data_IF_750480969073
#
_entry.id   IF_750480969073
#
_cell.length_a   1.000
_cell.length_b   1.000
_cell.length_c   1.000
_cell.angle_alpha   90.00
_cell.angle_beta   90.00
_cell.angle_gamma   90.00
#
_symmetry.space_group_name_H-M   'P 1'
#
loop_
_entity.id
_entity.type
_entity.pdbx_description
1 polymer ?
#
# COMPACT_ATOMS: atom_id res chain seq x y z
N UNK A 1 -20.27 38.30 32.68
CA UNK A 1 -20.88 37.85 31.41
C UNK A 1 -19.65 37.84 30.26
N UNK A 2 -18.86 38.61 30.40
CA UNK A 2 -17.74 38.73 28.73
C UNK A 2 -16.09 37.44 29.40
N UNK A 3 -15.93 37.36 30.71
CA UNK A 3 -15.03 35.96 30.78
C UNK A 3 -15.43 35.18 30.35
N UNK A 4 -16.84 33.81 31.09
CA UNK A 4 -17.25 33.36 30.24
C UNK A 4 -16.74 32.64 28.87
N UNK A 5 -17.49 33.55 28.11
CA UNK A 5 -17.03 33.65 26.49
C UNK A 5 -15.86 33.65 26.25
N UNK A 6 -14.58 33.98 27.06
CA UNK A 6 -13.55 33.68 26.54
C UNK A 6 -12.60 32.22 27.01
N UNK A 7 -13.13 32.02 28.33
CA UNK A 7 -13.11 30.48 28.02
C UNK A 7 -13.40 29.25 27.65
N UNK A 8 -14.58 29.54 26.32
CA UNK A 8 -15.24 28.61 26.20
C UNK A 8 -14.67 28.53 24.70
N UNK A 9 -13.94 30.29 23.99
CA UNK A 9 -13.27 30.17 22.72
C UNK A 9 -11.78 29.16 22.82
N UNK A 10 -11.62 29.54 24.52
CA UNK A 10 -9.92 28.98 24.56
C UNK A 10 -10.27 27.57 24.20
N UNK A 11 -11.35 27.38 25.11
CA UNK A 11 -11.72 25.48 25.29
C UNK A 11 -11.51 24.63 23.66
N UNK A 12 -12.12 25.76 22.36
CA UNK A 12 -12.86 25.15 21.31
C UNK A 12 -11.74 25.21 20.60
N UNK A 13 -10.08 26.34 20.89
CA UNK A 13 -9.11 26.65 19.83
C UNK A 13 -8.34 25.39 20.08
N UNK A 14 -7.91 25.13 21.79
CA UNK A 14 -7.32 23.77 21.91
C UNK A 14 -7.33 22.52 20.92
N UNK A 15 -9.00 22.03 20.75
CA UNK A 15 -9.24 20.71 20.00
C UNK A 15 -8.78 21.07 18.63
N UNK A 16 -8.26 22.19 17.98
CA UNK A 16 -8.01 22.14 16.56
C UNK A 16 -6.83 21.88 16.05
N UNK A 17 -5.85 21.96 17.08
CA UNK A 17 -4.40 21.78 16.68
C UNK A 17 -3.76 20.21 17.79
N UNK A 18 -4.34 19.12 17.05
CA UNK A 18 -3.72 18.53 16.80
C UNK A 18 -3.22 17.97 16.11
N UNK A 19 -1.53 17.47 15.87
CA UNK A 19 -0.84 17.27 14.44
C UNK A 19 -1.90 16.40 14.11
N UNK A 20 -2.09 16.52 12.40
CA UNK A 20 -3.01 15.30 11.95
C UNK A 20 -1.77 14.21 11.68
N UNK A 21 -2.04 13.12 12.54
CA UNK A 21 -1.02 11.97 12.05
C UNK A 21 -1.21 11.04 10.81
N UNK A 22 -0.25 11.45 10.91
CA UNK A 22 -0.54 11.50 8.81
C UNK A 22 0.41 10.04 8.73
N UNK A 23 -0.26 9.29 8.02
CA UNK A 23 -0.15 7.48 7.46
C UNK A 23 1.05 7.18 6.34
N UNK A 24 1.80 6.26 6.36
CA UNK A 24 2.29 6.40 5.37
C UNK A 24 1.95 6.10 3.54
N UNK A 25 0.04 5.82 3.86
CA UNK A 25 -0.68 5.76 2.82
C UNK A 25 -0.66 6.98 2.51
N UNK A 26 -0.73 8.24 3.62
CA UNK A 26 -0.57 9.85 3.36
C UNK A 26 0.47 10.55 1.93
N UNK A 27 1.79 9.90 2.39
CA UNK A 27 2.89 10.01 1.81
C UNK A 27 2.84 9.65 0.39
N UNK A 28 2.29 8.27 0.47
CA UNK A 28 2.18 7.38 -0.98
C UNK A 28 1.57 8.16 -1.58
N UNK A 29 0.27 8.57 -1.09
CA UNK A 29 -0.71 9.64 -1.93
C UNK A 29 -0.49 10.88 -2.71
N UNK A 30 0.40 11.66 -1.87
CA UNK A 30 1.18 12.77 -2.59
C UNK A 30 2.06 12.75 -3.73
N UNK A 31 3.06 11.49 -3.25
CA UNK A 31 3.88 10.75 -4.70
C UNK A 31 2.40 10.66 -5.97
N UNK A 32 1.79 9.78 -5.99
CA UNK A 32 0.65 9.34 -6.85
C UNK A 32 0.12 10.68 -7.41
N UNK A 33 -0.36 11.39 -6.70
CA UNK A 33 -0.86 12.62 -7.02
C UNK A 33 0.31 13.40 -8.14
N UNK A 34 1.51 13.58 -7.96
CA UNK A 34 2.31 14.13 -9.06
C UNK A 34 2.53 13.28 -10.25
N UNK A 35 2.14 12.05 -10.48
CA UNK A 35 2.25 11.58 -11.50
C UNK A 35 0.63 11.39 -12.57
N UNK A 36 1.11 11.92 -13.77
CA UNK A 36 -0.06 11.24 -14.76
C UNK A 36 -0.11 10.37 -14.82
N UNK A 37 -0.79 9.34 -13.92
CA UNK A 37 -0.90 8.39 -14.62
C UNK A 37 -1.90 7.82 -15.51
N UNK A 38 -2.60 8.64 -16.38
CA UNK A 38 -3.46 7.87 -17.00
C UNK A 38 -2.64 7.85 -18.49
N UNK A 39 -1.84 8.97 -18.92
CA UNK A 39 -0.62 8.89 -19.25
C UNK A 39 0.19 7.93 -19.55
N UNK A 40 0.68 7.45 -18.29
CA UNK A 40 1.81 6.14 -17.83
C UNK A 40 1.18 4.83 -18.04
N UNK A 41 -0.26 4.45 -17.98
CA UNK A 41 -0.47 3.75 -18.33
C UNK A 41 -0.80 3.15 -19.89
N UNK A 42 -1.10 4.26 -20.16
CA UNK A 42 -1.49 4.52 -21.70
C UNK A 42 -0.19 4.21 -22.51
N UNK A 43 0.80 4.70 -22.36
CA UNK A 43 2.57 4.36 -22.27
C UNK A 43 2.45 3.07 -21.89
N UNK A 44 2.34 2.89 -21.24
CA UNK A 44 2.69 0.91 -20.41
C UNK A 44 2.02 -0.09 -21.30
N UNK A 45 0.69 0.24 -21.68
CA UNK A 45 -0.44 -0.48 -22.50
C UNK A 45 0.15 -0.85 -23.59
N UNK A 46 0.59 0.10 -24.55
CA UNK A 46 1.29 0.57 -25.55
C UNK A 46 2.24 -0.14 -25.78
N UNK A 47 3.54 0.03 -24.81
CA UNK A 47 4.55 -0.56 -25.28
C UNK A 47 4.21 -2.81 -24.77
N UNK A 48 3.51 -3.00 -23.85
CA UNK A 48 3.04 -4.05 -23.70
C UNK A 48 2.45 -5.03 -25.25
N UNK A 49 1.57 -3.94 -25.88
CA UNK A 49 1.24 -4.83 -27.26
C UNK A 49 2.34 -4.40 -28.15
N UNK A 50 2.88 -3.54 -28.37
CA UNK A 50 3.56 -2.82 -29.39
C UNK A 50 5.29 -3.76 -29.67
N UNK A 51 5.87 -3.66 -28.23
CA UNK A 51 7.36 -3.55 -28.23
C UNK A 51 7.70 -5.58 -27.51
N UNK A 52 8.34 -5.50 -28.90
CA UNK A 52 8.55 -7.14 -28.51
C UNK A 52 9.59 -7.27 -27.29
N UNK A 53 10.87 -6.40 -27.19
CA UNK A 53 11.18 -6.77 -25.75
C UNK A 53 10.92 -6.64 -24.63
N UNK A 54 9.46 -5.85 -24.28
CA UNK A 54 8.71 -5.68 -23.32
C UNK A 54 8.01 -6.76 -23.00
N UNK A 55 7.61 -7.58 -23.96
CA UNK A 55 6.60 -8.36 -24.42
C UNK A 55 7.65 -9.56 -23.85
N UNK A 56 8.87 -9.98 -24.28
CA UNK A 56 9.77 -11.13 -23.16
C UNK A 56 10.63 -10.64 -22.27
N UNK A 57 10.37 -9.73 -21.50
CA UNK A 57 10.38 -9.49 -20.15
C UNK A 57 9.03 -9.58 -19.67
N UNK A 58 8.33 -9.45 -19.99
CA UNK A 58 7.20 -10.03 -19.38
C UNK A 58 7.08 -11.56 -19.19
N UNK A 59 7.00 -12.32 -20.56
CA UNK A 59 7.04 -13.52 -20.62
C UNK A 59 8.26 -14.17 -19.34
N UNK A 60 9.18 -13.89 -19.35
CA UNK A 60 10.37 -13.92 -18.22
C UNK A 60 9.57 -14.01 -16.84
N UNK A 61 9.01 -12.47 -16.46
CA UNK A 61 8.70 -12.47 -15.19
C UNK A 61 7.27 -13.31 -14.97
N UNK A 62 6.89 -14.04 -15.93
CA UNK A 62 5.70 -15.29 -15.53
C UNK A 62 6.15 -16.16 -15.63
N UNK A 63 7.37 -16.40 -16.10
CA UNK A 63 8.43 -17.97 -16.58
C UNK A 63 8.22 -18.59 -14.79
N UNK A 64 9.04 -19.81 -14.70
CA UNK A 64 9.17 -20.38 -13.53
C UNK A 64 10.40 -20.19 -12.76
N UNK A 65 11.36 -19.99 -13.58
CA UNK A 65 12.53 -18.98 -13.42
C UNK A 65 12.77 -17.79 -12.15
N UNK A 66 11.40 -16.60 -12.46
CA UNK A 66 11.24 -15.81 -11.96
C UNK A 66 10.32 -16.36 -10.81
N UNK A 67 8.87 -17.18 -11.04
CA UNK A 67 8.53 -17.18 -9.30
C UNK A 67 9.32 -18.16 -8.56
N UNK A 68 10.57 -19.09 -9.29
CA UNK A 68 11.41 -19.49 -8.15
C UNK A 68 11.86 -18.04 -7.25
N UNK A 69 12.24 -17.09 -7.96
CA UNK A 69 13.30 -16.01 -7.11
C UNK A 69 12.07 -15.38 -6.36
N UNK A 70 10.40 -15.11 -6.74
CA UNK A 70 10.04 -14.48 -5.88
C UNK A 70 9.02 -15.63 -4.79
N UNK A 71 8.97 -16.64 -4.80
CA UNK A 71 9.31 -17.83 -3.49
C UNK A 71 9.84 -17.62 -2.80
N UNK A 72 11.55 -17.79 -3.02
CA UNK A 72 12.55 -17.89 -2.39
C UNK A 72 12.69 -16.20 -1.09
N UNK A 73 12.08 -15.29 -2.17
CA UNK A 73 12.28 -13.91 -1.42
C UNK A 73 11.37 -13.53 -0.49
N UNK A 74 10.37 -13.98 -1.15
CA UNK A 74 8.99 -13.96 0.50
C UNK A 74 9.17 -15.14 0.93
N UNK A 75 9.61 -15.79 1.19
CA UNK A 75 10.13 -16.94 2.42
C UNK A 75 10.88 -16.68 3.44
N UNK A 76 11.56 -15.32 2.81
CA UNK A 76 12.69 -14.57 4.28
C UNK A 76 12.11 -14.32 4.67
N UNK A 77 12.35 -14.20 6.70
CA UNK A 77 11.83 -13.40 7.69
C UNK A 77 11.79 -12.06 7.43
N UNK A 78 13.24 -11.29 7.38
CA UNK A 78 12.52 -9.95 7.48
C UNK A 78 11.93 -9.78 6.28
N UNK A 79 11.91 -10.33 5.03
CA UNK A 79 10.40 -9.97 4.13
C UNK A 79 9.21 -9.57 4.68
N UNK A 80 9.38 -11.03 5.49
CA UNK A 80 7.59 -11.32 5.98
C UNK A 80 7.25 -9.72 7.34
N UNK A 81 8.59 -9.56 7.88
CA UNK A 81 8.68 -8.80 9.12
C UNK A 81 8.28 -7.24 8.54
N UNK A 82 8.97 -7.08 7.32
CA UNK A 82 8.50 -5.85 6.75
C UNK A 82 6.97 -5.61 6.05
N UNK A 83 6.53 -7.01 5.32
CA UNK A 83 5.50 -6.29 5.00
C UNK A 83 4.15 -6.76 6.77
N UNK A 84 4.67 -7.47 7.43
CA UNK A 84 3.54 -7.33 8.38
C UNK A 84 4.08 -5.55 9.19
N UNK A 85 4.87 -5.04 9.18
CA UNK A 85 5.10 -3.40 9.41
C UNK A 85 4.46 -2.46 8.85
N UNK A 86 4.12 -2.66 7.36
CA UNK A 86 3.51 -2.20 6.67
C UNK A 86 1.71 -2.42 7.11
N UNK A 87 1.32 -3.57 7.07
CA UNK A 87 -0.07 -3.53 7.27
C UNK A 87 -0.35 -3.39 9.00
N UNK A 88 0.64 -3.32 9.90
CA UNK A 88 0.32 -2.58 11.01
C UNK A 88 0.58 -1.34 10.92
N UNK A 89 1.26 -0.59 9.84
CA UNK A 89 0.97 0.86 9.18
C UNK A 89 0.27 1.22 8.75
N UNK A 90 -1.26 0.69 8.03
CA UNK A 90 -2.29 0.58 7.51
C UNK A 90 -1.73 0.47 6.03
N UNK A 91 -0.93 0.06 5.71
CA UNK A 91 -0.89 -0.07 4.25
C UNK A 91 -0.77 -1.61 3.56
N UNK A 92 -1.45 -1.74 2.48
CA UNK A 92 -2.18 -3.27 2.16
C UNK A 92 -1.26 -3.38 1.33
N UNK A 93 -0.37 -4.22 1.77
CA UNK A 93 1.19 -4.60 1.74
C UNK A 93 0.56 -5.90 0.97
N UNK A 94 0.05 -7.01 1.58
CA UNK A 94 -0.52 -8.28 0.72
C UNK A 94 -0.97 -8.70 -0.55
N UNK A 95 -2.24 -7.28 -0.35
CA UNK A 95 -3.05 -7.27 -1.24
C UNK A 95 -2.77 -6.46 -2.64
N UNK A 96 -1.71 -5.79 -2.25
CA UNK A 96 -0.84 -4.84 -3.31
C UNK A 96 0.13 -5.84 -4.19
N UNK A 97 0.92 -6.71 -3.30
CA UNK A 97 1.61 -7.57 -3.66
C UNK A 97 0.70 -8.72 -4.67
N UNK A 98 -0.24 -9.34 -3.86
CA UNK A 98 -1.11 -10.82 -4.53
C UNK A 98 -1.81 -9.59 -5.97
N UNK A 99 -1.92 -8.59 -6.27
CA UNK A 99 -2.34 -8.33 -7.41
C UNK A 99 -1.49 -8.00 -8.68
N UNK A 100 0.11 -8.14 -8.09
CA UNK A 100 0.77 -8.50 -9.02
C UNK A 100 1.27 -9.97 -9.32
N UNK A 101 1.09 -10.79 -8.29
CA UNK A 101 0.95 -12.48 -8.36
C UNK A 101 0.21 -12.53 -9.43
N UNK A 102 -1.56 -12.31 -9.23
CA UNK A 102 -2.20 -12.82 -9.89
C UNK A 102 -2.20 -12.14 -11.26
N UNK A 103 -1.22 -10.77 -11.72
CA UNK A 103 -0.85 -10.36 -13.04
C UNK A 103 -0.08 -10.85 -13.67
N UNK A 104 0.36 -11.51 -12.98
CA UNK A 104 2.41 -12.35 -13.47
C UNK A 104 2.23 -14.22 -13.65
N UNK A 105 0.72 -14.48 -12.54
CA UNK A 105 1.05 -15.55 -12.81
C UNK A 105 1.40 -16.83 -11.68
N UNK A 106 2.31 -16.39 -10.12
CA UNK A 106 3.12 -16.23 -9.29
C UNK A 106 2.15 -16.59 -8.31
N UNK A 107 2.79 -17.32 -7.26
CA UNK A 107 1.76 -17.95 -5.90
C UNK A 107 1.28 -16.81 -4.82
N UNK A 108 0.15 -16.73 -4.52
CA UNK A 108 -0.11 -15.54 -3.87
C UNK A 108 0.35 -15.69 -2.42
N UNK A 109 0.57 -14.51 -1.89
CA UNK A 109 1.43 -14.07 -0.30
C UNK A 109 0.30 -14.33 0.55
N UNK A 110 0.29 -14.82 1.65
CA UNK A 110 -0.07 -15.09 2.58
C UNK A 110 0.28 -14.71 3.80
N UNK A 111 -0.56 -13.43 4.72
CA UNK A 111 -0.44 -12.91 5.90
C UNK A 111 0.35 -14.12 6.76
N UNK A 112 1.16 -13.91 7.23
CA UNK A 112 1.58 -14.39 8.67
C UNK A 112 0.75 -13.94 10.32
N UNK A 113 0.01 -13.18 10.09
CA UNK A 113 -0.25 -12.23 10.97
C UNK A 113 -2.23 -12.19 11.42
N UNK A 114 -2.54 -13.05 12.35
CA UNK A 114 -4.21 -12.73 11.81
C UNK A 114 -4.60 -11.17 12.25
N UNK A 115 -5.04 -10.82 10.90
CA UNK A 115 -5.60 -9.12 11.08
C UNK A 115 -6.66 -9.73 12.81
N UNK A 116 -6.49 -9.45 13.66
CA UNK A 116 -7.30 -9.57 14.89
C UNK A 116 -7.89 -8.06 14.48
N UNK A 117 -9.33 -7.80 13.79
CA UNK A 117 -10.18 -7.16 13.84
C UNK A 117 -10.70 -7.22 15.17
N UNK A 118 -10.50 -5.78 15.98
CA UNK A 118 -10.95 -5.66 17.19
C UNK A 118 -11.98 -5.09 16.75
N UNK A 119 -13.58 -5.90 16.95
CA UNK A 119 -14.69 -5.42 17.21
C UNK A 119 -15.16 -5.09 18.31
N UNK A 120 -14.92 -3.60 18.76
CA UNK A 120 -15.37 -2.96 20.06
C UNK A 120 -16.93 -2.86 19.92
N UNK A 121 -17.70 -4.22 20.25
CA UNK A 121 -18.81 -3.92 20.72
C UNK A 121 -19.10 -3.24 22.08
N UNK A 122 -19.41 -1.32 21.62
CA UNK A 122 -20.10 -1.11 23.06
C UNK A 122 -21.27 -2.04 23.20
N UNK A 123 -21.34 -2.33 24.71
CA UNK A 123 -22.85 -2.50 25.23
C UNK A 123 -23.14 -1.44 25.96
#
# INVERSE_FOLDING_TARGET
MKLAVVVIACLVATVACAPTQRALTDDFDDFVALLPLEDLLNLAMRYLVTDQEVQQALLYLQGEEFASVWDQFFALTAVKDLLNYLEAAGVPAYDSLNAVADFLGLTPLKPTVRSCKFTHKIN
#
